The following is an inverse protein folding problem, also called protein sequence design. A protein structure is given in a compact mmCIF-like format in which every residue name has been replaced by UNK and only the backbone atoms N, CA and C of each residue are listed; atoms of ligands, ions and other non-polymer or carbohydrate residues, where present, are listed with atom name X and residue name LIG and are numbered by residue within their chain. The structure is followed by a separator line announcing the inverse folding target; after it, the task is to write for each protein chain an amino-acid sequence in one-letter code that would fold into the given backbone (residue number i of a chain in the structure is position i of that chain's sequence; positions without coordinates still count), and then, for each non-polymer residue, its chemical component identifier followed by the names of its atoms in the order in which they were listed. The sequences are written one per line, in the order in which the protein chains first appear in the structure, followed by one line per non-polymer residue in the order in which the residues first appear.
data_IF_466063001803
#
_entry.id   IF_466063001803
#
_cell.length_a   1.000
_cell.length_b   1.000
_cell.length_c   1.000
_cell.angle_alpha   90.00
_cell.angle_beta   90.00
_cell.angle_gamma   90.00
#
_symmetry.space_group_name_H-M   'P 1'
#
loop_
_entity.id
_entity.type
_entity.pdbx_description
1 polymer ?
#
# COMPACT_ATOMS: atom_id res chain seq x y z
N UNK A 1 0.75 -7.66 8.01
CA UNK A 1 -0.77 -7.69 7.86
C UNK A 1 -1.02 -6.28 7.46
N UNK A 2 -2.05 -5.94 6.37
CA UNK A 2 -2.23 -4.67 6.34
C UNK A 2 -3.81 -4.63 6.26
N UNK A 3 -4.11 -3.36 6.89
CA UNK A 3 -6.05 -3.31 6.66
C UNK A 3 -6.42 -2.54 5.68
N UNK A 4 -7.37 -3.09 4.64
CA UNK A 4 -7.78 -2.50 3.09
C UNK A 4 -8.27 -1.26 3.70
N UNK A 5 -7.60 -0.05 2.82
CA UNK A 5 -8.02 1.22 2.90
C UNK A 5 -9.50 1.59 2.27
N UNK A 6 -10.30 0.46 2.11
CA UNK A 6 -11.65 0.71 1.70
C UNK A 6 -12.68 0.66 2.30
N UNK A 7 -12.31 -0.85 3.04
CA UNK A 7 -13.35 -1.44 4.25
C UNK A 7 -12.85 -2.03 5.39
N UNK A 8 -11.90 -1.60 6.15
CA UNK A 8 -11.03 -2.05 7.27
C UNK A 8 -10.00 -3.57 7.52
N UNK A 9 -11.03 -4.35 6.85
CA UNK A 9 -10.64 -5.51 6.99
C UNK A 9 -9.47 -6.20 6.62
N UNK A 10 -8.50 -6.81 7.56
CA UNK A 10 -7.03 -7.36 7.15
C UNK A 10 -6.85 -8.18 5.94
N UNK A 11 -5.91 -7.79 5.43
CA UNK A 11 -5.11 -8.52 4.04
C UNK A 11 -3.80 -9.69 4.47
N UNK A 12 -3.89 -10.49 4.95
CA UNK A 12 -2.54 -11.16 5.14
C UNK A 12 -1.30 -11.48 4.35
N UNK A 13 -2.28 -11.84 3.31
CA UNK A 13 -1.28 -12.04 1.89
C UNK A 13 -1.20 -11.34 0.86
N UNK A 14 0.35 -10.32 0.45
CA UNK A 14 0.31 -9.71 -0.92
C UNK A 14 -0.04 -10.53 -2.44
N UNK A 15 -1.11 -10.45 -2.97
CA UNK A 15 -0.86 -10.90 -4.39
C UNK A 15 0.51 -10.82 -5.12
N UNK A 16 0.97 -9.85 -4.93
CA UNK A 16 2.55 -9.65 -5.57
C UNK A 16 3.28 -8.65 -4.78
N UNK A 17 4.58 -8.62 -4.87
CA UNK A 17 5.60 -8.15 -4.20
C UNK A 17 6.99 -7.80 -5.26
N UNK A 18 7.38 -6.17 -5.01
CA UNK A 18 8.45 -6.16 -5.90
C UNK A 18 9.31 -4.73 -5.90
N UNK A 19 10.67 -4.54 -6.33
CA UNK A 19 10.98 -3.63 -5.82
C UNK A 19 10.97 -1.64 -6.42
N UNK A 20 10.97 -0.75 -6.17
CA UNK A 20 10.39 0.51 -6.74
C UNK A 20 11.37 1.10 -6.16
N UNK A 21 12.52 1.75 -6.97
CA UNK A 21 14.15 2.44 -6.60
C UNK A 21 14.60 1.71 -4.88
N UNK A 22 14.34 2.54 -4.54
CA UNK A 22 14.41 2.10 -2.67
C UNK A 22 13.28 1.71 -1.57
N UNK A 23 12.38 1.64 -2.48
CA UNK A 23 11.40 0.81 -1.88
C UNK A 23 10.68 -0.34 -2.11
N UNK A 24 10.56 -1.46 -1.53
CA UNK A 24 9.33 -2.86 -1.30
C UNK A 24 8.19 -2.02 -1.20
N UNK A 25 7.27 -2.83 -2.74
CA UNK A 25 5.93 -2.74 -2.58
C UNK A 25 5.30 -4.12 -2.60
N UNK A 26 4.37 -3.94 -1.88
CA UNK A 26 3.62 -5.17 -1.68
C UNK A 26 2.04 -4.43 -2.34
N UNK A 27 1.79 -5.69 -2.91
CA UNK A 27 0.39 -5.09 -3.82
C UNK A 27 -1.08 -6.11 -3.09
N UNK A 28 -1.98 -5.89 -2.89
CA UNK A 28 -2.75 -5.81 -1.99
C UNK A 28 -4.14 -6.60 -3.17
N UNK A 29 -5.35 -7.35 -2.97
CA UNK A 29 -6.49 -7.39 -3.71
C UNK A 29 -7.22 -7.58 -2.03
N UNK A 30 -8.33 -6.87 -1.72
CA UNK A 30 -8.87 -6.94 -0.77
C UNK A 30 -9.60 -8.43 -0.85
N UNK A 31 -9.60 -9.53 0.03
CA UNK A 31 -10.69 -10.09 -0.81
C UNK A 31 -12.17 -10.34 -0.27
N UNK A 32 -12.48 -9.56 0.45
CA UNK A 32 -13.93 -8.75 0.82
C UNK A 32 -14.32 -7.65 -0.57
N UNK A 33 -14.23 -6.42 -0.06
CA UNK A 33 -14.44 -5.43 -1.20
C UNK A 33 -14.12 -5.37 -2.71
N UNK A 34 -12.97 -6.18 -3.20
CA UNK A 34 -12.26 -6.26 -3.96
C UNK A 34 -11.33 -5.03 -4.38
N UNK A 35 -11.42 -4.07 -3.77
CA UNK A 35 -10.43 -3.05 -3.76
C UNK A 35 -8.95 -3.67 -4.08
N UNK A 36 -8.29 -2.80 -4.86
CA UNK A 36 -6.37 -3.01 -4.97
C UNK A 36 -5.88 -1.84 -4.34
N UNK A 37 -4.72 -2.11 -3.72
CA UNK A 37 -3.90 -1.28 -3.42
C UNK A 37 -2.74 -1.65 -3.31
N UNK A 38 -1.60 -1.08 -2.60
CA UNK A 38 -0.39 -1.26 -3.00
C UNK A 38 0.47 -0.16 -1.43
N UNK A 39 1.23 -0.86 -0.97
CA UNK A 39 1.87 -0.79 0.31
C UNK A 39 3.62 -0.69 -0.01
N UNK A 40 3.61 0.41 -0.11
CA UNK A 40 5.51 0.96 0.07
C UNK A 40 6.18 0.90 1.98
N UNK A 41 7.19 -0.08 1.48
CA UNK A 41 8.03 0.23 2.33
C UNK A 41 9.38 0.53 1.86
N UNK A 42 10.02 0.91 2.96
CA UNK A 42 11.65 1.54 2.49
C UNK A 42 12.27 0.58 2.67
N UNK A 43 13.50 0.44 2.07
CA UNK A 43 14.52 -0.77 2.71
C UNK A 43 14.50 -1.07 3.74
N UNK A 44 14.49 -0.11 4.51
CA UNK A 44 14.70 -0.48 6.40
C UNK A 44 13.17 -1.16 6.88
N UNK A 45 12.43 -1.67 6.03
CA UNK A 45 10.93 -2.27 5.98
C UNK A 45 10.17 -1.15 6.55
N UNK A 46 10.32 0.16 6.87
CA UNK A 46 9.15 0.90 7.52
C UNK A 46 8.12 1.27 6.62
N UNK A 47 7.18 1.05 6.61
CA UNK A 47 5.90 1.84 6.22
C UNK A 47 5.65 2.99 5.83
N UNK A 48 5.98 3.11 4.34
CA UNK A 48 6.13 4.89 4.25
C UNK A 48 4.30 5.76 3.29
N UNK A 49 3.80 4.45 2.54
CA UNK A 49 2.56 4.72 2.15
C UNK A 49 1.94 4.06 1.44
N UNK A 50 0.69 4.06 1.39
CA UNK A 50 -0.60 3.48 1.21
C UNK A 50 -0.64 4.08 -0.08
N UNK A 51 -1.07 3.46 -1.13
CA UNK A 51 -2.03 3.87 -2.38
C UNK A 51 -3.29 3.20 -2.68
N UNK A 52 -4.13 3.30 -3.22
CA UNK A 52 -5.47 2.65 -3.16
C UNK A 52 -5.56 2.75 -4.80
N UNK A 53 -6.09 2.02 -5.84
CA UNK A 53 -6.36 1.78 -7.22
C UNK A 53 -8.04 2.21 -7.16
N UNK A 54 -7.80 2.99 -7.84
CA UNK A 54 -9.50 3.79 -7.83
C UNK A 54 -9.63 3.59 -9.79
N UNK A 55 -10.90 2.78 -10.06
CA UNK A 55 -11.24 2.82 -11.51
C UNK A 55 -11.64 4.24 -11.71
N UNK A 56 -11.37 5.14 -12.99
CA UNK A 56 -11.33 6.31 -13.11
C UNK A 56 -10.06 7.56 -13.13
N UNK A 57 -9.78 6.89 -11.48
CA UNK A 57 -8.64 8.24 -11.12
C UNK A 57 -7.22 7.32 -10.99
N UNK A 58 -6.65 6.42 -11.54
CA UNK A 58 -5.47 6.24 -11.14
C UNK A 58 -5.29 5.58 -9.50
N UNK A 59 -4.16 5.26 -9.19
CA UNK A 59 -3.72 5.17 -8.08
C UNK A 59 -4.12 6.46 -6.87
N UNK A 60 -4.81 6.50 -5.92
CA UNK A 60 -5.19 7.89 -5.20
C UNK A 60 -4.36 7.61 -3.70
N UNK A 61 -3.79 8.29 -3.38
CA UNK A 61 -2.79 8.36 -2.23
C UNK A 61 -3.40 8.26 -1.26
N UNK A 62 -3.73 7.22 -0.07
CA UNK A 62 -4.49 6.86 0.25
C UNK A 62 -4.05 7.24 2.22
N UNK A 63 -2.74 7.01 2.71
CA UNK A 63 -2.28 7.37 3.57
C UNK A 63 -0.67 7.78 3.52
N UNK A 64 -0.30 8.83 4.12
CA UNK A 64 1.37 9.24 4.30
C UNK A 64 1.50 9.04 5.76
N UNK A 65 2.35 8.11 5.85
CA UNK A 65 2.64 8.21 7.67
C UNK A 65 3.92 8.72 7.26
N UNK A 66 3.84 9.91 7.98
CA UNK A 66 5.33 11.24 7.94
C UNK A 66 6.68 10.06 8.46
N UNK A 67 7.24 10.01 7.50
CA UNK A 67 8.97 10.25 7.82
C UNK A 67 9.72 10.50 6.38
N UNK A 68 9.38 11.42 5.63
CA UNK A 68 10.16 11.63 4.08
C UNK A 68 10.83 12.91 4.37
N UNK A 69 10.10 14.03 5.11
CA UNK A 69 11.04 15.29 5.65
C UNK A 69 11.81 15.09 7.20
N UNK A 70 12.43 14.53 7.29
CA UNK A 70 13.26 15.04 8.70
C UNK A 70 14.80 14.35 7.38
N UNK A 71 15.41 15.52 6.92
CA UNK A 71 16.37 15.27 6.88
C UNK A 71 16.96 16.89 6.95
#
# INVERSE_FOLDING_TARGET
MTRCPSCGVENTNPVDTWRRGRFNVQAYVCAKCKARYEEYYDVGGEHCLTLRFQKDKCYVKIWNLKKLLEE
#
